data_IF_696999501385
#
_entry.id   IF_696999501385
#
_cell.length_a   1.000
_cell.length_b   1.000
_cell.length_c   1.000
_cell.angle_alpha   90.00
_cell.angle_beta   90.00
_cell.angle_gamma   90.00
#
_symmetry.space_group_name_H-M   'P 1'
#
loop_
_entity.id
_entity.type
_entity.pdbx_description
1 polymer ?
#
# COMPACT_ATOMS: atom_id res chain seq x y z
N UNK A 1 -10.93 32.71 11.22
CA UNK A 1 -10.51 31.15 12.41
C UNK A 1 -9.43 30.18 11.24
N UNK A 2 -8.42 30.10 11.86
CA UNK A 2 -7.74 28.98 11.36
C UNK A 2 -8.05 28.28 11.56
N UNK A 3 -8.53 26.99 10.85
CA UNK A 3 -8.80 25.27 10.63
C UNK A 3 -7.46 24.62 11.14
N UNK A 4 -6.82 24.72 12.24
CA UNK A 4 -5.56 24.23 11.97
C UNK A 4 -6.18 22.51 11.52
N UNK A 5 -4.99 22.38 10.84
CA UNK A 5 -5.37 20.76 10.19
C UNK A 5 -4.51 19.86 11.15
N UNK A 6 -5.48 19.24 11.90
CA UNK A 6 -4.68 17.87 12.55
C UNK A 6 -4.02 16.61 11.85
N UNK A 7 -2.48 17.11 11.70
CA UNK A 7 -1.60 15.84 11.31
C UNK A 7 -1.85 15.10 11.76
N UNK A 8 -2.73 13.71 11.70
CA UNK A 8 -2.71 12.31 12.85
C UNK A 8 -0.63 11.88 12.65
N UNK A 9 -0.05 11.60 13.66
CA UNK A 9 0.48 10.82 13.74
C UNK A 9 0.57 9.83 12.74
N UNK A 10 1.50 9.47 11.99
CA UNK A 10 1.27 8.27 11.09
C UNK A 10 1.52 7.07 12.31
N UNK A 11 0.86 6.01 12.28
CA UNK A 11 0.47 5.39 13.24
C UNK A 11 1.10 4.19 13.43
N UNK A 12 1.77 3.70 14.66
CA UNK A 12 2.18 2.37 14.27
C UNK A 12 1.45 1.16 13.84
N UNK A 13 2.26 0.36 12.80
CA UNK A 13 1.50 -0.85 12.08
C UNK A 13 1.11 -2.01 13.50
N UNK A 14 0.25 -2.21 13.63
CA UNK A 14 -0.30 -3.69 14.23
C UNK A 14 -0.61 -4.88 13.59
N UNK A 15 -0.12 -5.91 13.90
CA UNK A 15 -0.89 -7.22 12.81
C UNK A 15 -2.04 -6.98 12.54
N UNK A 16 -2.98 -6.76 12.99
CA UNK A 16 -4.73 -6.70 12.72
C UNK A 16 -4.84 -5.95 11.46
N UNK A 17 -3.65 -4.75 11.52
CA UNK A 17 -4.07 -3.67 10.78
C UNK A 17 -3.59 -4.29 9.48
N UNK A 18 -1.99 -4.99 9.37
CA UNK A 18 -1.87 -5.24 8.29
C UNK A 18 -2.44 -6.90 7.72
N UNK A 19 -2.71 -7.27 8.38
CA UNK A 19 -3.73 -8.67 7.66
C UNK A 19 -5.16 -7.63 7.50
N UNK A 20 -5.54 -6.68 7.94
CA UNK A 20 -6.78 -5.99 7.36
C UNK A 20 -7.30 -5.79 5.99
N UNK A 21 -5.66 -5.28 5.28
CA UNK A 21 -4.98 -4.34 4.64
C UNK A 21 -4.73 -5.38 3.55
N UNK A 22 -4.04 -6.97 3.72
CA UNK A 22 -3.48 -8.06 3.14
C UNK A 22 -4.89 -8.63 3.03
N UNK A 23 -6.01 -8.71 3.41
CA UNK A 23 -7.43 -9.39 3.43
C UNK A 23 -8.02 -8.83 2.41
N UNK A 24 -7.77 -7.39 1.98
CA UNK A 24 -8.54 -6.87 1.69
C UNK A 24 -9.61 -7.11 -0.31
N UNK A 25 -10.50 -7.17 -0.39
CA UNK A 25 -10.85 -7.28 -1.57
C UNK A 25 -10.61 -7.15 -3.13
N UNK A 26 -9.63 -6.39 -2.97
CA UNK A 26 -9.04 -5.67 -4.04
C UNK A 26 -8.25 -4.01 -3.98
N UNK A 27 -7.87 -3.38 -5.10
CA UNK A 27 -6.71 -2.55 -4.86
C UNK A 27 -7.54 -0.96 -4.23
N UNK A 28 -8.46 -0.75 -4.37
CA UNK A 28 -9.72 0.39 -3.55
C UNK A 28 -9.72 0.18 -2.47
N UNK A 29 -10.35 -0.82 -1.71
CA UNK A 29 -10.22 -1.64 -0.59
C UNK A 29 -9.11 -1.39 0.11
N UNK A 30 -7.74 -2.04 -0.18
CA UNK A 30 -6.51 -2.19 0.35
C UNK A 30 -6.21 -0.87 0.70
N UNK A 31 -6.74 0.47 -0.82
CA UNK A 31 -5.96 1.82 -0.83
C UNK A 31 -6.89 2.29 0.50
N UNK A 32 -8.30 2.78 0.50
CA UNK A 32 -8.85 2.84 1.53
C UNK A 32 -7.96 2.22 3.78
N UNK A 33 -8.10 1.13 3.65
CA UNK A 33 -7.36 0.83 4.56
C UNK A 33 -6.00 1.49 5.02
N UNK A 34 -5.24 1.33 3.75
CA UNK A 34 -3.98 1.74 4.00
C UNK A 34 -3.52 3.24 4.09
N UNK A 35 -4.19 4.09 3.59
CA UNK A 35 -4.47 5.40 3.94
C UNK A 35 -4.90 6.00 5.36
N UNK A 36 -5.99 5.55 5.73
CA UNK A 36 -6.06 5.52 7.23
C UNK A 36 -4.78 5.22 8.27
N UNK A 37 -3.98 4.39 7.87
CA UNK A 37 -2.72 4.45 8.59
C UNK A 37 -2.05 6.22 8.37
N UNK A 38 -1.96 6.84 7.85
CA UNK A 38 -1.68 8.55 7.55
C UNK A 38 0.16 8.26 7.11
N UNK A 39 0.52 7.42 6.50
CA UNK A 39 1.22 7.00 5.62
C UNK A 39 1.90 7.75 4.61
N UNK A 40 3.34 7.85 4.34
CA UNK A 40 3.03 8.41 2.82
C UNK A 40 2.68 7.51 1.73
N UNK A 41 1.77 7.74 0.71
CA UNK A 41 1.96 6.42 -0.06
C UNK A 41 2.66 7.43 -0.90
N UNK A 42 3.20 5.97 -1.78
CA UNK A 42 4.47 5.81 -2.71
C UNK A 42 3.94 6.39 -4.30
N UNK A 43 4.51 7.27 -4.76
CA UNK A 43 4.37 7.80 -5.99
C UNK A 43 4.00 6.11 -7.32
N UNK A 44 3.38 6.96 -8.22
CA UNK A 44 3.44 6.03 -9.38
C UNK A 44 4.43 5.64 -9.91
N UNK A 45 5.66 6.45 -10.08
CA UNK A 45 7.00 6.09 -10.53
C UNK A 45 7.68 4.93 -9.60
N UNK A 46 7.49 5.36 -8.64
CA UNK A 46 8.23 4.41 -7.43
C UNK A 46 6.96 3.14 -7.36
N UNK A 47 5.78 3.16 -7.64
CA UNK A 47 4.91 1.82 -7.93
C UNK A 47 5.57 1.67 -9.61
N UNK A 48 5.60 2.20 -10.72
CA UNK A 48 5.55 1.56 -11.49
C UNK A 48 6.60 1.02 -12.02
N UNK A 49 8.40 1.10 -11.79
CA UNK A 49 9.79 0.51 -11.47
C UNK A 49 9.03 -1.15 -11.19
N UNK A 50 8.19 -1.70 -9.95
CA UNK A 50 7.82 -2.82 -9.56
C UNK A 50 7.06 -3.42 -10.56
N UNK A 51 6.12 -2.71 -10.55
CA UNK A 51 5.03 -3.62 -11.67
C UNK A 51 5.46 -3.66 -12.73
N UNK A 52 6.24 -3.10 -13.46
CA UNK A 52 7.04 -3.71 -14.65
C UNK A 52 7.92 -4.88 -14.58
N UNK A 53 8.71 -4.94 -13.34
CA UNK A 53 9.56 -6.00 -12.77
C UNK A 53 8.98 -7.42 -12.79
N UNK A 54 7.48 -7.36 -12.03
CA UNK A 54 6.37 -8.65 -12.24
C UNK A 54 5.41 -8.70 -12.90
N UNK A 55 5.30 -7.90 -14.02
CA UNK A 55 4.81 -8.19 -15.11
C UNK A 55 5.86 -9.22 -16.19
N UNK A 56 6.74 -8.32 -16.41
CA UNK A 56 7.77 -8.92 -16.48
C UNK A 56 8.66 -11.05 -16.76
N UNK A 57 8.36 -10.83 -15.56
CA UNK A 57 8.10 -12.04 -14.39
C UNK A 57 7.33 -13.02 -14.70
N UNK A 58 5.86 -12.56 -14.06
CA UNK A 58 4.57 -13.72 -13.94
C UNK A 58 4.21 -13.21 -15.25
N UNK A 59 4.29 -12.40 -16.02
CA UNK A 59 3.21 -12.25 -17.41
C UNK A 59 1.77 -11.20 -16.70
N UNK A 60 0.95 -10.99 -17.52
CA UNK A 60 -0.27 -10.07 -16.99
C UNK A 60 -0.12 -8.91 -16.72
N UNK A 61 -1.42 -7.84 -15.97
CA UNK A 61 -1.77 -6.91 -15.64
C UNK A 61 -1.76 -7.30 -13.83
N UNK A 62 -0.29 -6.11 -13.00
CA UNK A 62 -0.75 -5.95 -11.91
C UNK A 62 -1.43 -4.83 -11.46
N UNK A 63 -2.11 -4.50 -10.44
CA UNK A 63 -2.59 -3.63 -9.49
C UNK A 63 -1.82 -3.44 -8.24
N UNK A 64 -1.18 -2.22 -7.88
CA UNK A 64 -0.37 -2.40 -6.74
C UNK A 64 -0.60 -0.63 -6.35
N UNK A 65 0.17 -1.01 -5.18
CA UNK A 65 -0.11 0.48 -4.05
C UNK A 65 1.11 0.19 -2.84
N UNK A 66 1.61 1.23 -2.76
CA UNK A 66 2.47 1.09 -1.27
C UNK A 66 2.86 2.13 -0.76
N UNK A 67 2.88 2.33 0.62
CA UNK A 67 3.01 3.53 1.58
C UNK A 67 4.55 3.25 2.42
N UNK A 68 4.84 4.06 2.81
CA UNK A 68 5.84 3.94 3.22
C UNK A 68 5.57 5.47 4.63
N UNK A 69 6.24 4.84 5.91
CA UNK A 69 6.62 6.06 7.46
C UNK A 69 7.78 5.75 7.46
N UNK A 70 8.64 7.02 7.77
CA UNK A 70 9.88 6.96 9.00
C UNK A 70 9.89 6.52 10.49
N UNK A 71 10.35 6.22 10.53
CA UNK A 71 10.85 5.34 11.97
C UNK A 71 11.91 5.36 12.14
N UNK A 72 12.61 6.67 13.16
CA UNK A 72 13.80 6.21 13.87
C UNK A 72 15.31 5.87 13.15
N UNK A 73 15.18 6.52 11.46
CA UNK A 73 16.32 6.62 10.77
C UNK A 73 16.31 5.38 9.68
N UNK A 74 14.76 4.43 9.87
CA UNK A 74 14.48 3.65 8.58
C UNK A 74 13.10 3.81 7.90
N UNK A 75 13.04 3.59 6.93
CA UNK A 75 11.93 3.90 6.10
C UNK A 75 11.36 2.36 6.68
N UNK A 76 10.06 2.12 6.92
CA UNK A 76 8.62 1.04 6.95
C UNK A 76 8.47 1.37 5.30
N UNK A 77 8.55 0.34 4.77
CA UNK A 77 7.40 -0.07 3.72
C UNK A 77 6.07 -0.77 4.06
N UNK A 78 5.41 -0.62 3.07
CA UNK A 78 4.12 -1.57 3.04
C UNK A 78 3.39 -1.49 1.68
N UNK A 79 3.22 -2.76 1.27
CA UNK A 79 2.42 -2.43 -0.25
C UNK A 79 1.14 -3.47 -0.04
N UNK A 80 0.70 -3.37 -1.00
CA UNK A 80 -0.66 -4.54 -1.75
C UNK A 80 -0.61 -4.56 -3.24
N UNK A 81 -0.82 -5.69 -3.44
CA UNK A 81 -0.65 -5.99 -4.54
C UNK A 81 -1.83 -7.11 -5.46
N UNK A 82 -2.35 -7.23 -6.63
CA UNK A 82 -3.49 -7.90 -6.99
C UNK A 82 -3.23 -7.61 -8.64
N UNK A 83 -3.20 -9.18 -9.10
CA UNK A 83 -3.41 -9.62 -10.65
C UNK A 83 -5.04 -9.05 -10.81
N UNK A 84 -4.63 -8.80 -11.86
CA UNK A 84 -6.19 -8.26 -12.58
C UNK A 84 -7.03 -9.00 -13.15
N UNK A 85 -8.29 -9.94 -12.74
CA UNK A 85 -8.97 -10.31 -13.00
C UNK A 85 -9.71 -11.23 -11.83
N UNK A 86 -10.66 -12.26 -12.32
CA UNK A 86 -11.44 -13.08 -11.42
C UNK A 86 -10.38 -14.07 -10.78
N UNK A 87 -10.04 -13.93 -9.44
CA UNK A 87 -9.26 -15.08 -8.80
C UNK A 87 -7.76 -15.10 -8.73
N UNK A 88 -7.47 -13.54 -9.37
CA UNK A 88 -6.21 -12.84 -9.46
C UNK A 88 -4.83 -13.19 -8.18
N UNK A 89 -4.03 -13.94 -7.82
CA UNK A 89 -3.04 -13.60 -6.57
C UNK A 89 -3.47 -12.17 -5.98
N UNK A 90 -3.02 -12.06 -4.85
CA UNK A 90 -2.78 -10.75 -3.95
C UNK A 90 -1.76 -11.08 -2.97
N UNK A 91 -0.52 -10.07 -2.92
CA UNK A 91 0.06 -10.21 -1.61
C UNK A 91 0.63 -8.98 -1.17
N UNK A 92 1.21 -8.90 0.18
CA UNK A 92 1.04 -7.69 1.02
C UNK A 92 2.20 -8.18 1.70
N UNK A 93 3.28 -7.04 1.36
CA UNK A 93 4.46 -6.62 2.16
C UNK A 93 4.69 -5.68 3.15
#
# INVERSE_FOLDING_TARGET
MSVGTATAFPENMTVDRFLAICEATGLQAATEKGDDLGWQRLTDAETEEWRTHFVGYNGGSVEAVGWRRQTAGQAEPLSFWGAVGPNGPKACT
#
